data_IF_852019596927
#
_entry.id   IF_852019596927
#
_cell.length_a   1.000
_cell.length_b   1.000
_cell.length_c   1.000
_cell.angle_alpha   90.00
_cell.angle_beta   90.00
_cell.angle_gamma   90.00
#
_symmetry.space_group_name_H-M   'P 1'
#
loop_
_entity.id
_entity.type
_entity.pdbx_description
1 polymer ?
#
# COMPACT_ATOMS: atom_id res chain seq x y z
N UNK A 1 37.98 -14.90 34.24
CA UNK A 1 37.51 -14.35 33.33
C UNK A 1 37.78 -14.94 32.19
N UNK A 2 38.32 -15.33 31.71
CA UNK A 2 38.02 -15.94 30.48
C UNK A 2 36.48 -16.85 30.39
N UNK A 3 35.99 -17.75 30.91
CA UNK A 3 34.91 -18.40 31.20
C UNK A 3 34.03 -18.03 30.83
N UNK A 4 33.56 -16.37 31.94
CA UNK A 4 32.52 -16.06 31.38
C UNK A 4 32.48 -14.98 29.89
N UNK A 5 33.31 -14.91 29.71
CA UNK A 5 33.67 -14.30 28.30
C UNK A 5 33.13 -15.59 27.25
N UNK A 6 33.37 -16.78 27.24
CA UNK A 6 33.29 -17.94 26.57
C UNK A 6 31.34 -17.75 26.34
N UNK A 7 30.99 -17.92 28.02
CA UNK A 7 29.04 -18.20 27.84
C UNK A 7 28.65 -16.88 27.00
N UNK A 8 29.01 -15.81 27.64
CA UNK A 8 28.61 -14.82 26.56
C UNK A 8 28.60 -14.25 25.45
N UNK A 9 29.52 -15.07 24.85
CA UNK A 9 29.63 -15.15 23.41
C UNK A 9 28.67 -16.38 22.65
N UNK A 10 28.46 -17.50 23.77
CA UNK A 10 27.65 -18.70 23.54
C UNK A 10 26.51 -18.44 23.56
N UNK A 11 26.00 -17.41 24.37
CA UNK A 11 24.59 -16.59 24.91
C UNK A 11 24.23 -15.91 23.60
N UNK A 12 25.23 -15.03 22.61
CA UNK A 12 25.00 -14.00 21.74
C UNK A 12 24.92 -15.26 20.51
N UNK A 13 25.61 -16.28 20.15
CA UNK A 13 25.34 -16.75 19.37
C UNK A 13 24.38 -17.70 19.41
N UNK A 14 23.57 -18.00 20.57
CA UNK A 14 22.46 -18.60 20.63
C UNK A 14 21.05 -17.64 20.19
N UNK A 15 21.61 -16.50 20.87
CA UNK A 15 20.09 -15.74 20.92
C UNK A 15 20.42 -15.22 18.94
N UNK A 16 21.23 -15.29 18.50
CA UNK A 16 21.63 -14.54 16.88
C UNK A 16 20.84 -15.80 16.22
N UNK A 17 20.87 -17.39 16.48
CA UNK A 17 20.78 -18.31 15.96
C UNK A 17 18.65 -18.60 16.27
N UNK A 18 18.45 -17.98 17.46
CA UNK A 18 17.13 -18.10 17.71
C UNK A 18 16.28 -16.84 16.73
N UNK A 19 17.35 -15.30 16.35
CA UNK A 19 16.73 -14.86 15.47
C UNK A 19 16.27 -15.12 14.42
N UNK A 20 17.37 -15.60 14.15
CA UNK A 20 17.36 -16.31 12.18
C UNK A 20 16.12 -16.72 12.29
N UNK A 21 16.03 -18.09 13.49
CA UNK A 21 15.16 -19.32 13.26
C UNK A 21 13.78 -18.73 13.56
N UNK A 22 13.91 -17.85 14.01
CA UNK A 22 12.24 -16.92 14.11
C UNK A 22 11.70 -16.30 12.84
N UNK A 23 13.31 -15.39 11.92
CA UNK A 23 12.66 -15.04 10.91
C UNK A 23 12.30 -16.01 9.82
N UNK A 24 13.01 -17.17 9.70
CA UNK A 24 12.39 -18.00 8.66
C UNK A 24 11.39 -18.43 9.17
N UNK A 25 11.23 -18.70 10.47
CA UNK A 25 9.54 -19.29 11.08
C UNK A 25 8.49 -17.80 10.53
N UNK A 26 8.69 -16.64 10.56
CA UNK A 26 7.91 -15.80 9.61
C UNK A 26 7.24 -16.03 8.73
N UNK A 27 8.78 -16.58 8.08
CA UNK A 27 8.48 -16.32 6.42
C UNK A 27 7.71 -17.35 6.05
N UNK A 28 7.96 -18.52 6.49
CA UNK A 28 7.25 -19.76 6.41
C UNK A 28 5.53 -19.35 6.49
N UNK A 29 5.51 -19.46 7.81
CA UNK A 29 4.44 -18.72 8.19
C UNK A 29 3.45 -17.55 7.17
N UNK A 30 4.08 -16.36 6.91
CA UNK A 30 3.51 -15.35 5.93
C UNK A 30 3.25 -16.29 4.29
N UNK A 31 4.27 -17.64 3.84
CA UNK A 31 3.97 -18.20 2.80
C UNK A 31 2.78 -19.10 2.77
N UNK A 32 2.51 -19.45 4.18
CA UNK A 32 1.57 -20.16 4.31
C UNK A 32 0.39 -19.43 4.23
N UNK A 33 0.13 -18.41 4.99
CA UNK A 33 -0.95 -17.50 5.00
C UNK A 33 -1.11 -16.57 4.06
N UNK A 34 -0.48 -17.04 2.86
CA UNK A 34 -0.69 -15.95 1.56
C UNK A 34 -0.60 -14.51 1.60
N UNK A 35 0.23 -14.58 2.81
CA UNK A 35 0.42 -12.89 3.29
C UNK A 35 1.93 -12.17 2.53
N UNK A 36 2.00 -12.57 1.14
CA UNK A 36 2.91 -11.24 0.91
C UNK A 36 2.29 -9.77 0.62
N UNK A 37 1.31 -9.69 1.18
CA UNK A 37 0.68 -8.35 1.49
C UNK A 37 0.92 -7.69 3.04
N UNK A 38 1.22 -8.65 3.50
CA UNK A 38 2.08 -8.12 5.16
C UNK A 38 3.25 -7.31 5.18
N UNK A 39 4.34 -7.39 4.53
CA UNK A 39 5.62 -7.12 4.26
C UNK A 39 5.20 -5.47 3.82
N UNK A 40 3.82 -5.21 3.25
CA UNK A 40 4.11 -4.04 2.61
C UNK A 40 2.89 -3.26 3.44
N UNK A 41 1.98 -3.52 4.13
CA UNK A 41 1.66 -3.40 5.46
C UNK A 41 2.31 -2.61 6.75
N UNK A 42 3.71 -4.12 6.82
CA UNK A 42 4.62 -2.96 7.67
C UNK A 42 5.11 -1.97 7.58
N UNK A 43 5.46 -1.94 6.39
CA UNK A 43 6.30 -0.61 5.87
C UNK A 43 5.87 0.45 6.25
N UNK A 44 4.50 0.12 5.70
CA UNK A 44 3.24 1.60 5.66
C UNK A 44 2.92 1.57 7.19
N UNK A 45 2.72 1.10 7.69
CA UNK A 45 3.08 1.37 9.98
C UNK A 45 3.65 2.00 10.38
N UNK A 46 4.91 1.49 9.60
CA UNK A 46 6.44 2.34 10.66
C UNK A 46 6.64 3.43 9.50
N UNK A 47 6.15 4.09 8.90
CA UNK A 47 5.82 5.19 8.34
C UNK A 47 4.97 5.95 8.58
N UNK A 48 3.79 5.47 8.69
CA UNK A 48 2.60 6.30 9.59
C UNK A 48 2.53 6.66 11.18
N UNK A 49 3.76 5.39 11.75
CA UNK A 49 3.89 6.08 13.07
C UNK A 49 4.83 7.11 13.45
N UNK A 50 5.17 7.92 12.42
CA UNK A 50 6.35 8.76 12.39
C UNK A 50 5.73 10.03 11.89
N UNK A 51 3.92 9.89 11.86
CA UNK A 51 3.31 11.23 11.43
C UNK A 51 2.35 11.64 12.96
N UNK A 52 1.94 12.66 12.83
CA UNK A 52 1.58 13.59 14.30
C UNK A 52 0.25 13.90 14.14
N UNK A 53 -0.76 13.44 14.69
CA UNK A 53 -2.40 14.22 14.56
C UNK A 53 -1.90 15.52 15.76
N UNK A 54 -2.53 16.66 15.03
CA UNK A 54 -2.66 18.01 15.38
C UNK A 54 -4.13 18.60 15.39
N UNK A 55 -4.22 19.73 16.16
CA UNK A 55 -5.83 20.26 16.30
C UNK A 55 -5.21 21.78 15.49
N UNK A 56 -5.77 21.95 14.23
CA UNK A 56 -5.12 23.25 13.85
C UNK A 56 -6.80 24.05 13.99
N UNK A 57 -7.27 25.06 13.92
CA UNK A 57 -8.62 26.11 13.98
C UNK A 57 -9.74 25.42 14.64
N UNK A 58 -9.38 24.53 15.23
CA UNK A 58 -10.58 23.47 15.99
C UNK A 58 -11.04 22.54 14.91
N UNK A 59 -10.20 21.98 14.06
CA UNK A 59 -10.62 20.77 13.39
C UNK A 59 -9.15 19.90 13.41
N UNK A 60 -9.70 18.39 13.84
CA UNK A 60 -8.70 17.50 14.00
C UNK A 60 -8.06 16.84 12.73
N UNK A 61 -6.95 17.01 12.69
CA UNK A 61 -5.81 16.61 11.46
C UNK A 61 -5.22 15.62 11.69
N UNK A 62 -5.11 14.72 10.82
CA UNK A 62 -4.57 13.26 10.55
C UNK A 62 -3.91 12.93 9.47
N UNK A 63 -2.41 12.92 9.28
CA UNK A 63 -1.80 12.36 8.60
C UNK A 63 -1.52 10.90 8.42
N UNK A 64 -1.34 10.29 7.18
CA UNK A 64 -1.64 9.03 6.95
C UNK A 64 -0.85 8.75 5.63
N UNK A 65 -0.50 7.09 5.29
CA UNK A 65 -0.22 6.71 4.00
C UNK A 65 -1.50 6.21 3.63
N UNK A 66 -1.73 6.09 2.21
CA UNK A 66 -2.72 5.23 1.39
C UNK A 66 -2.04 3.61 1.27
N UNK A 67 -2.31 2.54 1.28
CA UNK A 67 -2.52 1.25 1.80
C UNK A 67 -3.22 0.78 0.11
N UNK A 68 -3.86 1.40 -0.71
CA UNK A 68 -4.49 1.03 -1.85
C UNK A 68 -6.13 1.09 -1.81
N UNK A 69 -6.48 1.16 0.07
CA UNK A 69 -8.02 1.42 -0.27
C UNK A 69 -8.18 2.54 1.01
N UNK A 70 -6.95 2.35 1.76
CA UNK A 70 -7.27 2.86 3.06
C UNK A 70 -6.22 4.00 3.44
N UNK A 71 -6.10 4.96 4.32
CA UNK A 71 -4.81 5.72 5.09
C UNK A 71 -4.92 5.38 6.39
N UNK A 72 -3.77 4.64 6.47
CA UNK A 72 -3.43 4.00 7.87
C UNK A 72 -2.60 5.40 8.47
N UNK A 73 -2.68 5.68 9.64
CA UNK A 73 -2.62 6.85 10.57
C UNK A 73 -1.78 6.45 11.90
N UNK A 74 -1.28 7.65 12.37
CA UNK A 74 -0.49 6.94 13.92
C UNK A 74 -1.24 6.11 14.26
N UNK A 75 -0.15 5.07 15.23
CA UNK A 75 -0.68 3.92 15.84
C UNK A 75 -1.59 2.76 15.11
N UNK A 76 -1.82 2.71 13.66
CA UNK A 76 -1.74 1.55 13.11
C UNK A 76 -3.39 2.23 12.40
N UNK A 77 -4.05 3.17 13.23
CA UNK A 77 -5.42 3.56 12.94
C UNK A 77 -5.51 3.98 11.36
N UNK A 78 -6.75 2.92 11.19
CA UNK A 78 -7.20 2.80 9.65
C UNK A 78 -8.64 3.61 9.42
N UNK A 79 -8.16 4.76 8.55
CA UNK A 79 -9.17 5.70 7.86
C UNK A 79 -9.86 5.10 6.83
N UNK A 80 -10.97 4.46 6.11
CA UNK A 80 -11.12 4.12 4.98
C UNK A 80 -11.60 5.73 3.80
N UNK A 81 -10.97 5.38 2.87
CA UNK A 81 -10.86 6.48 1.96
C UNK A 81 -11.80 6.22 0.60
N UNK A 82 -12.79 7.14 0.69
CA UNK A 82 -13.86 6.90 -0.48
C UNK A 82 -12.98 6.31 -2.17
N UNK A 83 -13.94 5.29 -2.46
CA UNK A 83 -13.17 5.22 -3.58
C UNK A 83 -13.28 5.85 -4.82
N UNK A 84 -14.16 6.75 -4.98
CA UNK A 84 -14.28 7.66 -6.58
C UNK A 84 -13.06 8.80 -5.83
N UNK A 85 -12.58 9.07 -4.99
CA UNK A 85 -11.54 10.34 -4.61
C UNK A 85 -10.45 9.25 -4.92
N UNK A 86 -9.67 8.09 -4.38
CA UNK A 86 -8.73 7.59 -4.64
C UNK A 86 -8.63 7.07 -6.27
N UNK A 87 -9.48 7.23 -6.49
CA UNK A 87 -9.59 6.75 -8.05
C UNK A 87 -9.47 8.26 -9.32
N UNK A 88 -10.23 9.23 -8.88
CA UNK A 88 -9.97 10.46 -9.07
C UNK A 88 -8.53 10.69 -9.11
N UNK A 89 -8.31 11.03 -7.97
CA UNK A 89 -6.73 11.12 -7.38
C UNK A 89 -5.54 10.09 -8.26
N UNK A 90 -6.30 9.25 -8.82
CA UNK A 90 -5.06 7.74 -8.73
C UNK A 90 -4.47 7.52 -7.72
N UNK A 91 -4.73 7.52 -6.32
CA UNK A 91 -3.70 7.38 -5.46
C UNK A 91 -3.48 5.74 -5.68
N UNK A 92 -1.49 5.71 -4.96
CA UNK A 92 -1.32 4.36 -4.96
C UNK A 92 -0.78 4.04 -3.64
N UNK A 93 -0.53 3.32 -3.62
CA UNK A 93 0.19 2.59 -2.09
C UNK A 93 1.84 3.25 -1.77
N UNK A 94 1.42 4.28 -0.20
CA UNK A 94 2.48 5.19 -0.39
C UNK A 94 2.25 6.52 -0.62
N UNK A 95 1.39 6.78 -0.97
CA UNK A 95 1.37 8.14 -0.97
C UNK A 95 0.88 8.74 0.66
N UNK A 96 1.43 9.85 0.71
CA UNK A 96 0.53 10.31 1.63
C UNK A 96 -0.33 11.43 1.84
N UNK A 97 -1.37 11.26 3.07
CA UNK A 97 -2.96 12.15 3.11
C UNK A 97 -2.80 12.88 4.07
N UNK A 98 -3.35 13.77 4.03
CA UNK A 98 -4.07 14.95 5.02
C UNK A 98 -5.35 14.64 5.32
N UNK A 99 -6.14 14.09 6.45
CA UNK A 99 -7.46 13.61 6.88
C UNK A 99 -7.61 14.95 7.61
N UNK A 100 -8.94 15.54 7.24
CA UNK A 100 -9.53 16.29 7.88
C UNK A 100 -10.66 16.59 8.52
N UNK A 101 -10.71 16.04 9.60
CA UNK A 101 -12.36 15.76 10.70
C UNK A 101 -13.15 16.96 10.74
N UNK A 102 -13.75 17.48 10.14
CA UNK A 102 -14.76 18.78 10.21
C UNK A 102 -15.60 18.64 11.46
N UNK A 103 -16.01 20.07 12.17
CA UNK A 103 -16.73 20.22 12.67
C UNK A 103 -18.04 19.27 13.18
N UNK A 104 -18.43 19.44 11.47
CA UNK A 104 -20.07 18.75 11.38
C UNK A 104 -19.17 16.84 11.68
N UNK A 105 -18.42 16.30 11.31
CA UNK A 105 -18.20 15.18 11.14
C UNK A 105 -17.50 14.75 9.81
N UNK A 106 -17.11 15.25 8.92
CA UNK A 106 -17.25 14.67 7.80
C UNK A 106 -15.72 15.16 7.69
N UNK A 107 -15.37 13.51 6.97
CA UNK A 107 -13.57 13.26 6.24
C UNK A 107 -12.97 13.87 4.83
N UNK A 108 -12.36 14.79 5.19
CA UNK A 108 -11.85 15.19 4.09
C UNK A 108 -10.59 15.08 3.58
N UNK A 109 -10.49 14.09 3.00
CA UNK A 109 -9.05 14.20 2.39
C UNK A 109 -8.10 15.01 1.19
N UNK A 110 -7.11 14.84 1.43
CA UNK A 110 -5.73 15.37 0.69
C UNK A 110 -5.20 14.66 0.76
N UNK A 111 -4.98 14.63 -0.62
CA UNK A 111 -3.23 14.02 -0.93
C UNK A 111 -2.17 15.45 -0.88
N UNK A 112 -1.03 15.03 0.06
CA UNK A 112 -0.15 15.83 0.47
C UNK A 112 1.24 15.36 -0.11
N UNK A 113 1.48 14.70 -0.37
CA UNK A 113 3.03 13.84 -0.70
C UNK A 113 2.61 12.64 -1.80
N UNK A 114 2.68 13.00 -2.71
CA UNK A 114 2.63 11.81 -4.24
C UNK A 114 4.19 10.75 -3.93
N UNK A 115 3.96 9.51 -3.35
CA UNK A 115 4.97 9.19 -3.64
C UNK A 115 5.69 8.63 -5.05
N UNK A 116 7.07 8.74 -5.18
CA UNK A 116 7.73 7.89 -6.64
C UNK A 116 6.82 6.76 -7.00
N UNK A 117 6.45 7.01 -8.62
CA UNK A 117 6.15 6.00 -8.99
C UNK A 117 6.49 5.91 -10.80
N UNK A 118 6.03 4.49 -11.19
CA UNK A 118 6.40 3.96 -12.62
C UNK A 118 5.26 4.16 -13.04
N UNK A 119 5.29 4.07 -14.85
CA UNK A 119 4.00 3.43 -15.70
C UNK A 119 4.54 2.60 -16.03
N UNK A 120 3.27 0.98 -16.08
CA UNK A 120 3.55 0.17 -17.04
C UNK A 120 2.17 -0.13 -17.86
N UNK A 121 2.36 -0.59 -18.51
CA UNK A 121 1.30 -0.91 -19.94
C UNK A 121 0.79 -2.53 -19.47
N UNK A 122 -0.25 -2.56 -19.68
CA UNK A 122 -1.47 -3.67 -18.92
C UNK A 122 -2.42 -3.98 -19.50
N UNK A 123 -3.36 -4.86 -19.31
CA UNK A 123 -4.46 -5.22 -19.63
C UNK A 123 -5.52 -5.57 -18.82
N UNK A 124 -6.58 -5.10 -18.66
CA UNK A 124 -7.63 -5.17 -17.85
C UNK A 124 -8.11 -6.94 -17.63
N UNK A 125 -7.95 -7.63 -16.77
CA UNK A 125 -8.79 -8.58 -16.36
C UNK A 125 -9.53 -8.44 -15.61
N UNK A 126 -10.99 -9.55 -15.33
CA UNK A 126 -11.34 -9.90 -14.15
C UNK A 126 -11.20 -11.49 -13.79
N UNK A 127 -10.46 -11.40 -12.01
CA UNK A 127 -9.86 -12.32 -11.32
C UNK A 127 -10.75 -12.38 -10.36
N UNK A 128 -11.04 -14.07 -9.74
CA UNK A 128 -11.12 -13.99 -8.51
C UNK A 128 -12.72 -12.65 -8.26
N UNK A 129 -13.62 -12.65 -8.87
CA UNK A 129 -14.50 -11.56 -8.74
C UNK A 129 -14.31 -10.12 -8.48
N UNK A 130 -13.04 -10.15 -9.07
CA UNK A 130 -12.68 -8.52 -8.53
C UNK A 130 -11.52 -7.88 -10.50
N UNK A 131 -11.87 -6.83 -10.41
CA UNK A 131 -11.17 -6.27 -11.47
C UNK A 131 -9.42 -6.28 -11.21
N UNK A 132 -9.00 -6.70 -12.34
CA UNK A 132 -7.21 -6.36 -12.05
C UNK A 132 -6.63 -5.98 -13.23
N UNK A 133 -5.44 -5.72 -13.06
CA UNK A 133 -4.49 -5.29 -14.37
C UNK A 133 -3.52 -6.36 -14.37
N UNK A 134 -3.48 -6.90 -15.59
CA UNK A 134 -1.92 -7.26 -15.87
C UNK A 134 -1.15 -6.65 -16.67
N UNK A 135 0.09 -6.56 -15.49
CA UNK A 135 1.25 -6.17 -16.19
C UNK A 135 2.90 -6.79 -15.90
N UNK A 136 3.70 -6.97 -16.88
CA UNK A 136 4.92 -7.19 -16.26
C UNK A 136 4.71 -8.75 -15.83
N UNK A 137 3.77 -9.70 -16.05
CA UNK A 137 3.69 -11.04 -15.36
C UNK A 137 3.22 -11.07 -14.02
N UNK A 138 2.99 -9.75 -13.40
CA UNK A 138 1.98 -9.49 -12.23
C UNK A 138 0.67 -9.08 -12.54
N UNK A 139 -0.74 -9.90 -11.69
CA UNK A 139 -2.02 -9.22 -11.19
C UNK A 139 -2.04 -7.84 -10.19
N UNK A 140 -2.13 -6.79 -10.60
CA UNK A 140 -2.66 -5.54 -9.86
C UNK A 140 -4.08 -5.35 -9.44
N UNK A 141 -4.52 -5.07 -8.65
CA UNK A 141 -5.82 -5.14 -7.73
C UNK A 141 -5.83 -3.74 -8.20
N UNK A 142 -6.78 -3.56 -8.26
CA UNK A 142 -7.28 -1.78 -8.63
C UNK A 142 -8.74 -1.33 -8.50
N UNK A 143 -9.14 -0.35 -7.95
CA UNK A 143 -10.41 0.05 -7.06
C UNK A 143 -11.73 -0.41 -8.59
N UNK A 144 -12.34 -0.19 -8.30
CA UNK A 144 -13.69 -1.13 -8.93
C UNK A 144 -13.85 0.74 -9.79
N UNK A 145 -13.95 1.55 -9.09
CA UNK A 145 -14.14 2.85 -8.73
C UNK A 145 -13.09 3.45 -10.46
N UNK A 146 -11.97 3.05 -10.51
CA UNK A 146 -10.93 3.42 -11.30
C UNK A 146 -11.61 2.76 -12.56
N UNK A 147 -12.31 1.51 -12.93
CA UNK A 147 -12.88 1.08 -14.15
C UNK A 147 -13.97 1.68 -14.30
N UNK A 148 -14.26 2.08 -13.27
CA UNK A 148 -15.97 2.59 -14.06
C UNK A 148 -15.81 3.97 -14.46
N UNK A 149 -14.72 4.98 -13.65
CA UNK A 149 -14.36 6.37 -14.01
C UNK A 149 -13.70 6.33 -15.39
N UNK A 150 -13.08 5.34 -15.69
CA UNK A 150 -12.43 5.56 -16.66
C UNK A 150 -12.96 4.25 -18.28
N UNK A 151 -13.91 3.95 -18.02
CA UNK A 151 -14.87 3.43 -18.65
C UNK A 151 -13.97 2.45 -19.38
N UNK A 152 -13.25 1.44 -19.07
CA UNK A 152 -12.52 0.73 -19.19
C UNK A 152 -13.07 -0.64 -19.20
N UNK A 153 -13.29 -1.84 -20.70
CA UNK A 153 -13.66 -3.01 -20.41
C UNK A 153 -12.27 -3.69 -20.32
N UNK A 154 -12.87 -5.46 -19.88
CA UNK A 154 -12.06 -6.21 -19.81
C UNK A 154 -11.13 -6.84 -21.55
N UNK A 155 -9.64 -6.84 -21.72
CA UNK A 155 -8.90 -6.76 -22.43
C UNK A 155 -8.79 -5.10 -23.17
N UNK A 156 -9.16 -4.09 -22.41
CA UNK A 156 -8.73 -3.26 -23.01
C UNK A 156 -7.17 -3.15 -22.27
N UNK A 157 -6.22 -1.97 -23.14
CA UNK A 157 -4.80 -1.75 -22.86
C UNK A 157 -4.99 -0.67 -21.78
N UNK A 158 -4.54 -0.56 -20.86
CA UNK A 158 -4.06 0.86 -19.93
C UNK A 158 -2.92 1.03 -19.62
N UNK A 159 -3.05 2.58 -19.03
CA UNK A 159 -1.68 2.54 -18.19
C UNK A 159 -1.66 2.58 -16.85
N UNK A 160 -1.43 1.41 -16.20
CA UNK A 160 -1.07 1.53 -14.60
C UNK A 160 0.17 1.94 -14.24
N UNK A 161 -0.41 2.60 -13.32
CA UNK A 161 0.32 3.70 -12.05
C UNK A 161 1.13 2.67 -10.80
N UNK A 162 1.96 2.74 -10.79
CA UNK A 162 2.15 1.98 -9.66
C UNK A 162 3.72 2.70 -8.61
N UNK A 163 3.89 2.04 -7.60
CA UNK A 163 5.22 2.84 -6.62
C UNK A 163 6.40 2.53 -7.51
N UNK A 164 7.71 3.25 -7.88
CA UNK A 164 8.56 2.57 -8.29
C UNK A 164 9.61 2.27 -7.14
N UNK A 165 10.03 2.27 -6.05
CA UNK A 165 10.72 1.80 -5.23
C UNK A 165 10.13 0.65 -4.33
N UNK A 166 8.79 0.49 -4.55
CA UNK A 166 8.43 -0.74 -3.80
C UNK A 166 7.70 -1.15 -4.05
N UNK A 167 7.43 -2.76 -3.49
CA UNK A 167 6.50 -3.96 -4.50
C UNK A 167 5.04 -3.38 -4.12
N UNK A 168 4.42 -3.32 -4.84
CA UNK A 168 2.75 -3.35 -4.52
C UNK A 168 1.81 -4.43 -5.21
N UNK A 169 1.14 -4.64 -4.32
CA UNK A 169 -0.23 -5.81 -5.07
C UNK A 169 -1.49 -4.50 -5.46
N UNK A 170 -0.92 -3.26 -5.50
CA UNK A 170 -2.22 -2.18 -5.91
C UNK A 170 -1.69 -1.23 -6.86
N UNK A 171 -2.63 -0.62 -8.11
CA UNK A 171 -1.97 0.27 -8.61
C UNK A 171 -3.31 1.11 -8.58
N UNK A 172 -3.23 1.84 -9.39
CA UNK A 172 -4.15 3.05 -10.40
C UNK A 172 -4.01 3.25 -11.81
N UNK A 173 -5.55 2.82 -12.27
CA UNK A 173 -5.44 3.14 -13.84
C UNK A 173 -4.74 4.67 -14.32
N UNK A 174 -4.41 5.11 -14.94
CA UNK A 174 -4.15 6.83 -15.50
C UNK A 174 -4.94 6.72 -16.39
N UNK A 175 -5.41 5.54 -17.87
CA UNK A 175 -5.66 6.19 -18.77
C UNK A 175 -5.99 4.58 -19.34
N UNK A 176 -6.98 4.64 -20.46
CA UNK A 176 -6.95 3.48 -21.05
C UNK A 176 -6.72 3.95 -22.79
N UNK A 177 -5.92 3.09 -23.27
CA UNK A 177 -5.63 3.33 -24.24
C UNK A 177 -6.58 3.21 -25.67
N UNK A 178 -6.09 3.76 -26.52
CA UNK A 178 -7.57 3.86 -27.81
C UNK A 178 -7.03 2.06 -28.61
N UNK A 179 -8.20 1.63 -28.87
CA UNK A 179 -7.80 0.73 -29.91
C UNK A 179 -7.61 1.32 -31.58
N UNK A 180 -6.41 0.62 -31.69
CA UNK A 180 -5.64 1.35 -33.16
C UNK A 180 -6.36 0.42 -34.02
N UNK A 181 -7.43 0.67 -34.69
CA UNK A 181 -8.52 0.09 -35.56
C UNK A 181 -7.22 0.43 -37.44
N UNK A 182 -6.67 -0.77 -37.76
CA UNK A 182 -6.20 -0.86 -38.93
C UNK A 182 -6.96 -1.20 -40.52
#
# INVERSE_FOLDING_TARGET
>A
MSSEHSKISRLRELVENAELSLKSAKIILSELLGEDSEQNSHRLHNLASQLDAKMESGQQIIEGIFDGQNMIGPNGKVYPVPSNYASKSKLIPGDQLKLTVAPNGAFIYKQIGPIERKRLMGHVAFEDGQYKILAEGKSYNVLLASVTYFKADIGDEVTLVVPSESESDWGAIENVLPKLVE
#
